data_IF_049852677520
#
_entry.id   IF_049852677520
#
_cell.length_a   1.000
_cell.length_b   1.000
_cell.length_c   1.000
_cell.angle_alpha   90.00
_cell.angle_beta   90.00
_cell.angle_gamma   90.00
#
_symmetry.space_group_name_H-M   'P 1'
#
loop_
_entity.id
_entity.type
_entity.pdbx_description
1 polymer ?
#
# COMPACT_ATOMS: atom_id res chain seq x y z
N UNK A 1 -24.82 5.13 11.74
CA UNK A 1 -24.35 6.13 10.19
C UNK A 1 -23.65 4.58 9.47
N UNK A 2 -23.44 4.98 8.11
CA UNK A 2 -22.95 3.97 7.35
C UNK A 2 -20.84 4.60 8.08
N UNK A 3 -20.40 3.70 7.73
CA UNK A 3 -19.00 3.23 7.81
C UNK A 3 -17.98 3.69 6.63
N UNK A 4 -17.49 4.50 6.86
CA UNK A 4 -16.87 5.28 5.56
C UNK A 4 -15.44 4.63 5.29
N UNK A 5 -15.01 4.49 4.37
CA UNK A 5 -14.31 3.59 3.60
C UNK A 5 -13.31 4.48 2.69
N UNK A 6 -12.34 4.52 3.17
CA UNK A 6 -11.20 5.29 1.93
C UNK A 6 -10.29 4.06 1.53
N UNK A 7 -10.09 3.44 0.65
CA UNK A 7 -9.25 2.33 0.44
C UNK A 7 -7.79 2.43 0.00
N UNK A 8 -6.83 2.20 0.98
CA UNK A 8 -5.25 2.85 1.00
C UNK A 8 -4.53 2.04 -0.28
N UNK A 9 -4.84 1.34 -0.83
CA UNK A 9 -3.96 0.02 -1.35
C UNK A 9 -5.03 -0.18 -2.59
N UNK A 10 -5.27 0.33 -3.48
CA UNK A 10 -5.89 -1.18 -4.83
C UNK A 10 -5.03 -0.78 -6.00
N UNK A 11 -5.18 -1.73 -6.72
CA UNK A 11 -5.01 -1.62 -8.47
C UNK A 11 -5.80 -2.17 -9.26
N UNK A 12 -5.88 -1.27 -10.34
CA UNK A 12 -6.68 -1.50 -12.05
C UNK A 12 -6.02 -1.62 -12.76
N UNK A 13 -6.47 -2.21 -14.05
CA UNK A 13 -5.35 -2.33 -14.33
C UNK A 13 -6.31 -2.77 -16.04
N UNK A 14 -5.62 -2.43 -17.13
CA UNK A 14 -6.30 -3.03 -18.26
C UNK A 14 -5.24 -3.78 -19.95
N UNK A 15 -5.43 -5.21 -19.61
CA UNK A 15 -4.51 -6.01 -20.22
C UNK A 15 -4.35 -5.83 -21.96
N UNK A 16 -5.51 -4.99 -21.89
CA UNK A 16 -5.36 -4.44 -23.66
C UNK A 16 -4.17 -3.62 -24.10
N UNK A 17 -3.87 -2.96 -22.90
CA UNK A 17 -2.88 -2.07 -23.34
C UNK A 17 -1.64 -1.99 -22.20
N UNK A 18 -1.88 -2.52 -20.76
CA UNK A 18 -0.76 -2.77 -19.83
C UNK A 18 -0.15 -4.21 -20.40
N UNK A 19 1.31 -4.20 -20.45
CA UNK A 19 1.91 -5.42 -19.67
C UNK A 19 2.39 -5.76 -18.73
N UNK A 20 1.95 -7.19 -18.34
CA UNK A 20 2.01 -6.71 -16.45
C UNK A 20 2.79 -8.58 -16.32
N UNK A 21 4.09 -8.73 -16.66
CA UNK A 21 4.97 -9.96 -16.71
C UNK A 21 4.72 -10.94 -15.88
N UNK A 22 4.39 -10.29 -14.61
CA UNK A 22 4.37 -10.83 -13.08
C UNK A 22 2.80 -11.42 -12.76
N UNK A 23 2.07 -11.01 -13.67
CA UNK A 23 0.82 -12.03 -13.79
C UNK A 23 0.99 -13.34 -14.11
N UNK A 24 1.81 -13.82 -14.90
CA UNK A 24 2.57 -14.85 -15.27
C UNK A 24 2.56 -16.08 -14.29
N UNK A 25 2.87 -15.65 -12.96
CA UNK A 25 2.81 -16.26 -11.39
C UNK A 25 1.51 -16.35 -11.25
N UNK A 26 0.47 -16.02 -11.54
CA UNK A 26 -0.69 -16.07 -10.45
C UNK A 26 -1.43 -16.92 -10.99
N UNK A 27 -0.92 -17.97 -11.34
CA UNK A 27 -2.04 -19.15 -12.24
C UNK A 27 -3.51 -19.29 -13.04
N UNK A 28 -3.24 -17.54 -13.42
CA UNK A 28 -4.41 -16.99 -14.21
C UNK A 28 -5.71 -16.28 -13.12
N UNK A 29 -5.45 -16.52 -11.75
CA UNK A 29 -6.39 -16.17 -10.83
C UNK A 29 -6.73 -14.22 -10.82
N UNK A 30 -5.74 -14.40 -10.88
CA UNK A 30 -6.24 -12.10 -11.50
C UNK A 30 -5.49 -11.77 -12.85
N UNK A 31 -5.58 -12.75 -13.97
CA UNK A 31 -5.26 -12.24 -15.11
C UNK A 31 -6.04 -12.07 -16.37
N UNK A 32 -7.18 -10.79 -15.61
CA UNK A 32 -7.77 -10.10 -16.58
C UNK A 32 -8.11 -8.79 -16.16
N UNK A 33 -8.53 -8.11 -16.81
CA UNK A 33 -8.75 -6.41 -16.76
C UNK A 33 -9.84 -6.34 -15.42
N UNK A 34 -9.26 -5.59 -14.75
CA UNK A 34 -9.72 -4.68 -13.52
C UNK A 34 -9.82 -3.52 -13.49
N UNK A 35 -11.30 -2.68 -13.25
CA UNK A 35 -11.67 -1.73 -13.51
C UNK A 35 -12.05 -1.34 -11.54
N UNK A 36 -12.36 0.41 -12.04
CA UNK A 36 -12.81 0.85 -10.63
C UNK A 36 -14.10 0.35 -10.27
N UNK A 37 -14.97 0.61 -11.08
CA UNK A 37 -16.34 -0.10 -10.86
C UNK A 37 -16.16 -1.27 -9.91
N UNK A 38 -15.27 -2.39 -10.49
CA UNK A 38 -15.32 -3.66 -9.89
C UNK A 38 -14.94 -3.85 -8.61
N UNK A 39 -14.10 -2.74 -7.97
CA UNK A 39 -14.29 -2.75 -6.67
C UNK A 39 -15.16 -1.54 -6.32
N UNK A 40 -15.94 -1.07 -6.84
CA UNK A 40 -17.09 0.33 -5.88
C UNK A 40 -18.15 -1.63 -5.70
N UNK A 41 -18.35 -1.94 -7.17
CA UNK A 41 -19.18 -3.32 -6.87
C UNK A 41 -18.53 -4.39 -5.76
N UNK A 42 -17.31 -4.26 -5.18
CA UNK A 42 -16.93 -5.56 -4.03
C UNK A 42 -17.29 -4.62 -2.45
N UNK A 43 -17.37 -3.14 -2.39
CA UNK A 43 -17.67 -2.19 -1.46
C UNK A 43 -19.36 -2.15 -1.18
N UNK A 44 -19.61 -2.32 -2.32
CA UNK A 44 -21.41 -2.36 -2.42
C UNK A 44 -21.99 -3.54 -1.74
N UNK A 45 -21.40 -4.64 -1.88
CA UNK A 45 -21.87 -5.87 -1.20
C UNK A 45 -21.71 -5.90 0.61
N UNK A 46 -20.79 -4.73 0.77
CA UNK A 46 -20.65 -4.78 2.12
C UNK A 46 -21.54 -4.04 2.81
N UNK A 47 -22.23 -4.63 4.06
CA UNK A 47 -23.07 -4.02 4.73
C UNK A 47 -23.04 -2.76 5.37
N UNK A 48 -24.00 -1.73 5.78
CA UNK A 48 -23.58 -0.48 6.42
C UNK A 48 -22.20 0.31 5.83
N UNK A 49 -21.70 -0.11 5.07
CA UNK A 49 -20.59 0.98 4.08
C UNK A 49 -20.98 2.12 3.11
N UNK A 50 -19.85 2.99 3.07
CA UNK A 50 -19.85 4.08 2.35
C UNK A 50 -18.37 4.18 2.33
N UNK A 51 -18.24 3.88 0.51
CA UNK A 51 -16.96 3.60 -0.30
C UNK A 51 -16.94 4.96 -0.57
N UNK A 52 -15.89 5.77 -0.14
CA UNK A 52 -15.47 7.12 -0.38
C UNK A 52 -14.65 7.34 -1.78
N UNK A 53 -13.69 5.88 -1.45
CA UNK A 53 -12.72 6.38 -2.44
C UNK A 53 -11.64 5.53 -2.21
N UNK A 54 -10.27 5.45 -3.08
CA UNK A 54 -9.26 5.15 -2.38
C UNK A 54 -7.74 5.57 -3.03
N UNK A 55 -6.81 4.90 -2.83
CA UNK A 55 -5.29 5.59 -3.51
C UNK A 55 -5.44 4.05 -4.93
N UNK A 56 -5.21 4.41 -5.47
CA UNK A 56 -4.53 3.41 -6.87
C UNK A 56 -3.05 3.56 -6.39
N UNK A 57 -2.30 2.57 -6.24
CA UNK A 57 -0.59 2.14 -6.27
C UNK A 57 -0.80 1.12 -7.82
N UNK A 58 0.80 1.83 -8.10
CA UNK A 58 1.02 1.29 -9.70
C UNK A 58 1.10 -0.13 -9.60
N UNK A 59 1.08 -0.62 -10.52
CA UNK A 59 0.82 -2.31 -10.80
C UNK A 59 2.20 -3.20 -11.44
N UNK A 60 3.14 -2.78 -11.35
CA UNK A 60 4.46 -3.09 -11.85
C UNK A 60 4.46 -3.45 -13.66
N UNK A 61 4.10 -2.50 -14.33
CA UNK A 61 4.01 -2.69 -15.83
C UNK A 61 5.60 -2.27 -16.26
N UNK A 62 5.45 -3.51 -17.36
CA UNK A 62 6.55 -3.20 -18.20
C UNK A 62 7.31 -1.76 -18.45
N UNK A 63 5.96 -0.76 -18.92
CA UNK A 63 6.49 0.34 -19.55
C UNK A 63 5.47 0.80 -18.68
N UNK A 64 6.26 1.80 -17.47
CA UNK A 64 6.31 2.59 -16.39
C UNK A 64 5.73 3.93 -17.24
N UNK A 65 6.28 4.47 -17.74
CA UNK A 65 5.71 5.85 -18.65
C UNK A 65 4.14 5.53 -19.01
N UNK A 66 4.11 4.53 -20.13
CA UNK A 66 2.65 4.45 -20.66
C UNK A 66 1.71 3.67 -19.44
N UNK A 67 2.34 3.36 -18.07
CA UNK A 67 1.00 3.27 -17.02
C UNK A 67 0.94 4.54 -16.13
N UNK A 68 1.62 5.33 -16.70
CA UNK A 68 1.06 6.61 -15.47
C UNK A 68 0.05 7.35 -16.89
N UNK A 69 0.21 7.61 -17.80
CA UNK A 69 -0.60 7.89 -18.60
C UNK A 69 -2.24 7.21 -18.63
N UNK A 70 -2.09 5.73 -18.53
CA UNK A 70 -3.12 5.21 -18.51
C UNK A 70 -3.98 5.15 -16.72
N UNK A 71 -2.96 5.58 -15.62
CA UNK A 71 -3.05 6.02 -14.05
C UNK A 71 -4.07 7.48 -14.31
N UNK A 72 -3.23 8.35 -15.06
CA UNK A 72 -4.18 9.76 -15.33
C UNK A 72 -5.81 10.00 -15.85
N UNK A 73 -5.58 8.98 -16.84
CA UNK A 73 -6.54 8.25 -17.98
C UNK A 73 -8.27 7.40 -16.83
N UNK A 74 -7.55 6.69 -15.75
CA UNK A 74 -8.43 6.34 -14.51
C UNK A 74 -8.55 7.42 -13.51
N UNK A 75 -7.93 8.04 -13.66
CA UNK A 75 -7.97 9.00 -12.31
C UNK A 75 -9.07 10.07 -13.15
N UNK A 76 -9.05 10.52 -14.32
CA UNK A 76 -9.92 11.72 -14.73
C UNK A 76 -11.01 11.26 -14.80
N UNK A 77 -11.35 9.56 -15.35
CA UNK A 77 -12.56 9.00 -15.66
C UNK A 77 -13.38 8.83 -14.09
N UNK A 78 -12.59 8.51 -12.87
CA UNK A 78 -13.39 8.11 -11.83
C UNK A 78 -12.85 8.97 -10.53
N UNK A 79 -14.00 9.42 -10.05
CA UNK A 79 -13.74 10.60 -9.27
C UNK A 79 -13.57 9.47 -7.81
N UNK A 80 -13.75 8.38 -7.56
CA UNK A 80 -13.33 7.93 -6.54
C UNK A 80 -11.70 7.53 -6.04
N UNK A 81 -10.70 7.33 -7.49
CA UNK A 81 -9.83 7.08 -7.40
C UNK A 81 -8.82 8.24 -6.93
N UNK A 82 -8.95 9.11 -5.43
CA UNK A 82 -8.82 9.93 -4.99
C UNK A 82 -7.50 10.51 -5.10
N UNK A 83 -6.39 9.44 -5.03
CA UNK A 83 -4.80 9.71 -5.46
C UNK A 83 -4.30 8.54 -6.05
N UNK A 84 -3.14 8.63 -6.98
CA UNK A 84 -2.39 7.72 -7.35
C UNK A 84 -0.72 7.76 -6.68
N UNK A 85 -0.40 6.55 -6.44
CA UNK A 85 0.90 6.31 -6.17
C UNK A 85 1.90 5.87 -7.26
N UNK A 86 2.66 6.60 -8.00
CA UNK A 86 3.45 5.74 -9.30
C UNK A 86 4.80 5.80 -8.92
N UNK A 87 5.05 4.90 -9.58
CA UNK A 87 6.56 4.01 -10.23
C UNK A 87 7.41 4.95 -10.37
N UNK A 88 8.23 5.49 -9.36
CA UNK A 88 9.75 5.78 -9.86
C UNK A 88 11.00 5.31 -8.89
N UNK A 89 12.17 4.73 -9.89
CA UNK A 89 13.41 4.66 -9.09
C UNK A 89 14.05 5.78 -8.09
N UNK A 90 14.08 5.65 -6.67
CA UNK A 90 13.86 6.88 -6.41
C UNK A 90 14.85 7.62 -5.92
N UNK A 91 15.89 8.97 -6.00
CA UNK A 91 16.66 9.18 -6.27
C UNK A 91 16.46 11.23 -6.20
N UNK A 92 17.31 11.81 -6.45
CA UNK A 92 16.92 13.41 -6.15
C UNK A 92 16.71 13.81 -7.87
N UNK A 93 16.77 13.10 -8.96
CA UNK A 93 16.31 13.11 -9.94
C UNK A 93 15.24 12.51 -10.53
N UNK A 94 14.76 11.51 -9.64
CA UNK A 94 13.48 11.09 -10.10
C UNK A 94 12.11 11.70 -11.08
N UNK A 95 11.49 11.04 -11.75
CA UNK A 95 10.34 11.37 -12.06
C UNK A 95 9.44 11.33 -11.42
N UNK A 96 8.76 12.21 -11.38
CA UNK A 96 8.00 13.04 -10.61
C UNK A 96 6.14 13.23 -11.48
N UNK A 97 5.80 12.48 -11.90
CA UNK A 97 4.60 13.26 -12.73
C UNK A 97 3.75 14.06 -11.75
N UNK A 98 3.24 15.07 -12.51
CA UNK A 98 2.58 16.29 -11.93
C UNK A 98 1.14 15.61 -11.30
N UNK A 99 0.84 14.91 -11.54
CA UNK A 99 -0.88 13.90 -10.67
C UNK A 99 -0.45 12.98 -9.75
N UNK A 100 0.77 12.78 -9.76
CA UNK A 100 0.77 12.14 -8.37
C UNK A 100 1.12 12.72 -6.99
N UNK A 101 0.46 11.48 -6.01
CA UNK A 101 0.00 12.01 -4.70
C UNK A 101 1.09 11.79 -3.80
N UNK A 102 2.26 10.64 -4.60
CA UNK A 102 3.69 10.55 -3.84
C UNK A 102 3.98 9.23 -4.99
N UNK A 103 5.26 8.56 -4.56
CA UNK A 103 6.12 7.95 -5.02
C UNK A 103 6.05 6.67 -4.86
N UNK A 104 6.15 4.93 -5.23
CA UNK A 104 6.52 3.72 -5.21
C UNK A 104 7.37 3.48 -5.36
N UNK A 105 8.50 2.93 -4.85
CA UNK A 105 9.81 1.90 -5.82
C UNK A 105 9.36 0.83 -4.80
N UNK A 106 8.81 -1.03 -6.01
CA UNK A 106 8.82 -1.63 -5.42
C UNK A 106 9.93 -3.24 -4.97
N UNK A 107 11.05 -2.30 -4.37
CA UNK A 107 11.48 -3.07 -3.46
C UNK A 107 11.71 -4.47 -3.23
N UNK A 108 10.17 -5.07 -2.77
CA UNK A 108 10.61 -6.40 -2.86
C UNK A 108 10.49 -7.30 -3.91
N UNK A 109 10.87 -6.77 -5.64
CA UNK A 109 10.59 -7.36 -6.66
C UNK A 109 12.41 -8.02 -6.86
N UNK A 110 11.81 -9.19 -7.87
CA UNK A 110 13.60 -9.51 -7.68
C UNK A 110 14.62 -8.78 -8.86
N UNK A 111 14.21 -7.99 -9.55
CA UNK A 111 14.65 -7.46 -10.63
C UNK A 111 15.76 -6.23 -9.80
N UNK A 112 14.98 -5.69 -8.34
CA UNK A 112 15.35 -4.68 -7.44
C UNK A 112 16.79 -5.40 -6.68
N UNK A 113 18.19 -4.75 -6.64
CA UNK A 113 19.14 -4.99 -5.43
C UNK A 113 18.85 -4.93 -4.67
N UNK A 114 19.60 -6.33 -3.65
CA UNK A 114 19.37 -6.11 -2.36
C UNK A 114 19.95 -4.88 -1.77
N UNK A 115 18.95 -4.26 -0.73
CA UNK A 115 20.00 -2.71 0.09
C UNK A 115 19.80 -1.85 -0.58
N UNK A 116 19.17 -1.84 -1.59
CA UNK A 116 18.51 -0.85 -2.43
C UNK A 116 18.11 0.80 -1.85
N UNK A 117 17.62 0.48 -0.41
CA UNK A 117 17.04 1.23 0.14
C UNK A 117 18.05 2.29 0.67
N UNK A 118 18.96 1.63 1.01
CA UNK A 118 20.42 2.33 2.10
C UNK A 118 21.31 2.89 0.87
N UNK A 119 21.32 2.80 -0.60
CA UNK A 119 22.11 3.12 -1.37
C UNK A 119 22.07 4.90 -0.98
N UNK A 120 23.00 5.69 -1.22
CA UNK A 120 22.98 6.92 -0.90
C UNK A 120 21.71 7.91 -1.39
N UNK A 121 21.95 7.66 -2.71
CA UNK A 121 20.78 8.36 -4.13
C UNK A 121 19.05 7.95 -3.48
N UNK A 122 19.09 6.99 -2.57
CA UNK A 122 17.64 6.65 -2.35
C UNK A 122 17.88 7.16 -0.98
N UNK A 123 18.11 7.54 0.11
CA UNK A 123 18.06 8.08 0.80
C UNK A 123 18.17 9.78 0.54
N UNK A 124 18.61 10.34 -0.38
CA UNK A 124 18.67 11.93 -1.02
C UNK A 124 17.48 11.87 -1.68
N UNK A 125 17.01 10.91 -2.47
CA UNK A 125 15.63 11.04 -2.95
C UNK A 125 14.68 10.95 -2.20
N UNK A 126 14.64 10.11 -0.88
CA UNK A 126 13.51 10.43 0.02
C UNK A 126 13.17 11.80 0.86
N UNK A 127 14.40 12.97 0.90
CA UNK A 127 14.48 14.29 1.28
C UNK A 127 13.90 14.99 0.19
N UNK A 128 14.37 14.30 -1.00
CA UNK A 128 13.58 15.32 -2.43
C UNK A 128 12.29 14.70 -1.84
N UNK A 129 11.63 14.26 -1.76
CA UNK A 129 10.09 13.62 -1.75
C UNK A 129 9.73 14.59 -0.60
N UNK A 130 9.88 14.30 0.38
CA UNK A 130 10.02 15.12 1.79
C UNK A 130 9.83 16.66 1.67
N UNK A 131 10.84 17.27 0.90
CA UNK A 131 11.00 19.14 0.34
C UNK A 131 9.39 18.67 -0.80
N UNK A 132 8.95 17.91 -1.27
CA UNK A 132 7.52 18.25 -2.16
C UNK A 132 6.68 18.01 -1.30
N UNK A 133 6.90 17.55 -0.08
CA UNK A 133 5.16 16.89 0.80
C UNK A 133 4.50 16.20 -0.44
N UNK A 134 5.71 14.88 -1.23
CA UNK A 134 4.64 13.73 -1.69
C UNK A 134 5.21 12.35 -0.69
N UNK A 135 4.76 11.83 -0.12
CA UNK A 135 4.49 10.52 0.32
C UNK A 135 5.40 9.62 0.05
N UNK A 136 6.57 8.82 0.37
CA UNK A 136 7.20 7.38 0.08
C UNK A 136 6.38 6.12 -0.06
N UNK A 137 5.74 5.38 -0.71
CA UNK A 137 5.30 3.84 -0.28
C UNK A 137 6.43 3.02 -0.31
N UNK A 138 6.63 1.94 0.55
CA UNK A 138 8.01 1.24 0.75
C UNK A 138 7.07 -0.51 0.57
N UNK A 139 7.11 -0.99 -0.61
CA UNK A 139 7.27 -2.23 -0.35
C UNK A 139 8.86 -3.55 -0.31
N UNK A 140 8.63 -3.78 0.57
CA UNK A 140 10.11 -4.43 1.14
C UNK A 140 9.99 -5.67 1.11
N UNK A 141 11.28 -6.64 0.53
CA UNK A 141 11.31 -7.90 1.32
C UNK A 141 11.42 -8.03 2.66
N UNK A 142 10.91 -9.35 3.19
CA UNK A 142 10.57 -9.20 4.81
C UNK A 142 11.70 -9.32 5.43
N UNK A 143 12.92 -10.02 5.05
CA UNK A 143 14.72 -9.97 5.31
C UNK A 143 14.99 -8.45 4.96
N UNK A 144 14.77 -7.46 4.77
CA UNK A 144 15.39 -6.44 4.06
C UNK A 144 14.18 -5.42 5.11
N UNK A 145 13.68 -5.50 6.04
CA UNK A 145 12.77 -4.57 6.97
C UNK A 145 13.79 -3.62 7.94
N UNK A 146 15.13 -4.46 8.30
CA UNK A 146 15.94 -3.66 8.96
C UNK A 146 17.03 -3.01 8.08
N UNK A 147 16.90 -3.03 6.91
CA UNK A 147 17.35 -1.90 5.86
C UNK A 147 16.86 -0.74 5.62
N UNK A 148 15.13 -1.21 5.73
CA UNK A 148 14.59 0.14 5.49
C UNK A 148 14.54 0.60 6.61
N UNK A 149 14.29 0.16 7.66
CA UNK A 149 14.36 1.07 9.13
C UNK A 149 15.33 1.95 8.97
N UNK A 150 16.67 1.17 8.96
CA UNK A 150 17.89 2.42 8.68
C UNK A 150 17.98 3.51 7.75
N UNK A 151 16.72 3.24 6.74
CA UNK A 151 17.15 4.07 5.34
C UNK A 151 15.97 5.13 6.19
N UNK A 152 14.62 4.71 6.66
CA UNK A 152 13.84 5.79 7.19
C UNK A 152 14.04 6.39 8.14
N UNK A 153 14.98 5.93 8.92
CA UNK A 153 15.34 6.92 10.12
C UNK A 153 16.11 8.16 9.88
N UNK A 154 16.71 7.83 8.39
CA UNK A 154 17.50 9.39 8.08
C UNK A 154 16.85 9.89 7.27
N UNK A 155 15.92 9.87 6.67
CA UNK A 155 14.86 11.08 6.48
C UNK A 155 13.83 11.25 7.38
N UNK A 156 13.76 11.34 8.62
CA UNK A 156 12.76 11.96 9.56
C UNK A 156 11.63 12.51 9.00
N UNK A 157 11.88 13.58 8.29
CA UNK A 157 10.91 14.93 7.51
C UNK A 157 10.10 13.86 6.50
N UNK A 158 10.30 12.50 6.00
CA UNK A 158 10.00 11.97 4.69
C UNK A 158 8.11 11.64 5.38
N UNK A 159 7.24 11.32 4.72
CA UNK A 159 6.65 10.06 5.22
C UNK A 159 6.30 9.15 4.12
N UNK A 160 6.57 7.95 4.75
CA UNK A 160 6.89 6.90 4.94
C UNK A 160 5.70 6.05 5.00
N UNK A 161 5.02 5.07 4.02
CA UNK A 161 3.73 4.34 3.86
C UNK A 161 4.42 2.73 3.88
N UNK A 162 4.81 1.90 4.72
CA UNK A 162 5.28 0.57 4.26
C UNK A 162 3.83 -0.06 4.09
N UNK A 163 3.87 -0.80 2.95
CA UNK A 163 2.96 -1.92 2.35
C UNK A 163 2.64 -2.99 2.99
N UNK A 164 1.82 -3.74 3.23
CA UNK A 164 1.06 -4.87 3.66
C UNK A 164 2.18 -5.38 4.99
N UNK A 165 2.23 -4.60 6.10
CA UNK A 165 2.64 -5.13 7.22
C UNK A 165 4.50 -5.62 7.06
N UNK A 166 4.94 -4.94 5.85
CA UNK A 166 6.35 -5.75 5.76
C UNK A 166 6.37 -6.98 5.18
N UNK A 167 4.84 -7.16 4.46
CA UNK A 167 5.05 -8.73 3.41
C UNK A 167 5.58 -9.79 4.38
N UNK A 168 5.01 -9.56 5.94
CA UNK A 168 5.09 -10.78 7.11
C UNK A 168 4.63 -11.60 6.31
N UNK A 169 5.80 -12.89 6.67
CA UNK A 169 5.45 -14.44 6.51
C UNK A 169 4.92 -15.34 7.66
N UNK A 170 6.12 -14.55 8.30
CA UNK A 170 5.59 -15.61 9.92
C UNK A 170 5.94 -14.56 10.77
N UNK A 171 5.96 -14.50 12.24
CA UNK A 171 5.66 -13.70 13.62
C UNK A 171 7.11 -14.28 13.84
N UNK A 172 7.65 -14.01 13.53
CA UNK A 172 9.26 -14.45 13.96
C UNK A 172 9.53 -13.17 14.92
N UNK A 173 10.46 -14.08 15.72
CA UNK A 173 11.12 -12.69 17.09
C UNK A 173 11.84 -11.38 16.31
N UNK A 174 13.13 -12.37 14.99
CA UNK A 174 13.08 -10.83 14.16
C UNK A 174 12.52 -9.95 13.39
N UNK A 175 10.74 -10.50 13.36
CA UNK A 175 10.33 -9.58 12.20
C UNK A 175 9.53 -8.76 13.56
N UNK A 176 9.53 -9.33 14.67
CA UNK A 176 8.57 -8.46 15.83
C UNK A 176 9.71 -7.35 16.19
N UNK A 177 11.07 -7.60 16.34
CA UNK A 177 12.15 -6.61 16.62
C UNK A 177 12.30 -5.87 15.24
N UNK A 178 12.37 -5.81 14.44
CA UNK A 178 12.14 -4.78 13.22
C UNK A 178 10.96 -4.16 13.33
N UNK A 179 9.81 -4.49 13.17
CA UNK A 179 8.40 -3.62 13.10
C UNK A 179 8.32 -2.97 14.62
N UNK A 180 9.12 -3.59 15.84
CA UNK A 180 8.66 -1.92 16.97
C UNK A 180 10.18 -0.90 16.77
N UNK A 181 10.83 -1.40 15.89
CA UNK A 181 11.67 -0.37 15.38
C UNK A 181 10.93 1.01 14.40
N UNK A 182 10.13 -0.08 13.83
CA UNK A 182 9.36 0.66 12.92
C UNK A 182 8.56 1.58 13.40
N UNK A 183 7.97 0.98 14.12
CA UNK A 183 6.62 1.81 15.31
C UNK A 183 7.91 3.28 16.51
N UNK A 184 8.76 2.98 15.91
CA UNK A 184 9.28 4.40 16.66
C UNK A 184 9.51 5.67 15.71
N UNK A 185 9.19 5.12 14.46
CA UNK A 185 9.43 6.50 14.04
C UNK A 185 8.46 7.46 13.79
N UNK A 186 8.67 8.47 13.95
CA UNK A 186 6.94 9.16 13.91
C UNK A 186 6.81 9.51 12.43
N UNK A 187 7.54 9.33 11.04
CA UNK A 187 6.88 9.02 9.56
C UNK A 187 6.06 8.60 9.42
N UNK A 188 6.10 6.99 10.02
CA UNK A 188 5.85 5.96 9.34
C UNK A 188 4.11 5.53 9.76
N UNK A 189 3.58 5.45 8.55
CA UNK A 189 2.35 4.87 8.15
C UNK A 189 2.59 3.07 7.90
N UNK A 190 1.48 2.14 8.25
CA UNK A 190 1.39 0.85 8.30
C UNK A 190 0.51 0.57 7.06
N UNK A 191 0.37 -0.29 6.27
CA UNK A 191 -0.73 -0.71 5.07
C UNK A 191 -1.14 -1.90 6.15
N UNK A 192 -2.47 -2.07 6.94
CA UNK A 192 -2.58 -3.41 7.15
C UNK A 192 -3.48 -4.37 6.22
N UNK A 193 -2.87 -5.24 5.67
CA UNK A 193 -3.32 -6.12 4.50
C UNK A 193 -1.92 -7.15 4.04
N UNK A 194 -2.11 -7.80 2.62
CA UNK A 194 -1.25 -8.77 2.24
C UNK A 194 -1.41 -9.90 3.26
N UNK A 195 -1.89 -10.28 3.78
CA UNK A 195 -2.16 -11.93 4.95
C UNK A 195 -2.97 -12.76 3.99
N UNK A 196 -2.70 -14.10 4.56
CA UNK A 196 -3.51 -15.03 3.91
C UNK A 196 -4.79 -15.16 5.31
N UNK A 197 -6.02 -14.95 4.89
CA UNK A 197 -7.48 -15.08 5.90
C UNK A 197 -7.56 -16.25 6.38
N UNK A 198 -7.08 -17.26 5.63
CA UNK A 198 -7.56 -18.87 6.50
C UNK A 198 -6.38 -19.42 7.70
N UNK A 199 -5.63 -18.88 7.56
CA UNK A 199 -4.59 -19.26 8.57
C UNK A 199 -5.13 -18.32 10.21
N UNK A 200 -6.44 -18.18 10.73
CA UNK A 200 -6.96 -17.32 11.67
C UNK A 200 -6.10 -17.36 12.86
N UNK A 201 -5.32 -18.78 13.37
CA UNK A 201 -4.10 -18.31 14.20
C UNK A 201 -3.56 -17.28 13.77
N UNK A 202 -2.73 -17.24 13.12
CA UNK A 202 -1.75 -16.19 12.49
C UNK A 202 -2.23 -15.19 12.16
N UNK A 203 -3.12 -14.91 11.72
CA UNK A 203 -3.91 -13.37 11.66
C UNK A 203 -4.55 -12.66 13.02
N UNK A 204 -5.02 -13.88 13.62
CA UNK A 204 -5.51 -12.93 15.10
C UNK A 204 -4.14 -12.73 15.89
N UNK A 205 -2.92 -13.40 15.65
CA UNK A 205 -2.03 -13.41 16.31
C UNK A 205 -0.98 -11.70 16.01
N UNK A 206 -1.02 -11.81 14.39
CA UNK A 206 -0.58 -10.81 13.54
C UNK A 206 -1.54 -9.51 13.90
N UNK A 207 -2.49 -9.29 13.76
CA UNK A 207 -3.35 -8.19 14.05
C UNK A 207 -3.37 -7.43 15.60
N UNK A 208 -3.10 -8.89 16.62
CA UNK A 208 -2.72 -8.25 17.69
C UNK A 208 -1.71 -7.51 18.05
N UNK A 209 -0.66 -8.32 17.44
CA UNK A 209 0.64 -7.74 17.58
C UNK A 209 0.69 -6.48 16.80
N UNK A 210 0.06 -6.06 15.62
CA UNK A 210 0.30 -5.07 15.22
C UNK A 210 0.01 -3.84 15.98
N UNK A 211 -1.63 -4.03 16.22
CA UNK A 211 -2.33 -3.41 17.11
C UNK A 211 -1.51 -2.97 18.67
N UNK A 212 -1.09 -3.31 19.40
CA UNK A 212 -0.29 -3.30 20.51
C UNK A 212 1.39 -2.66 19.96
N UNK A 213 1.42 -2.33 18.78
CA UNK A 213 3.27 -2.13 18.62
C UNK A 213 2.79 -0.65 17.96
N UNK A 214 2.26 0.04 17.03
CA UNK A 214 1.70 1.14 16.35
C UNK A 214 1.16 1.56 17.20
N UNK A 215 0.77 2.87 16.66
CA UNK A 215 -0.01 3.80 17.39
C UNK A 215 -1.19 3.71 16.48
N UNK A 216 -2.78 4.04 16.90
CA UNK A 216 -4.22 3.96 16.36
C UNK A 216 -3.42 4.77 15.02
N UNK A 217 -3.48 6.03 15.09
CA UNK A 217 -3.48 7.08 14.31
C UNK A 217 -2.48 6.82 12.94
N UNK A 218 -1.57 5.82 13.27
CA UNK A 218 -0.19 5.22 12.11
C UNK A 218 -0.53 3.72 11.53
N UNK A 219 -2.05 3.31 11.57
CA UNK A 219 -2.53 1.71 11.19
C UNK A 219 -3.53 2.54 9.53
N UNK A 220 -3.23 1.96 8.49
CA UNK A 220 -3.97 2.35 7.37
C UNK A 220 -5.16 1.03 7.42
N UNK A 221 -6.29 1.44 6.88
CA UNK A 221 -7.19 0.21 6.12
C UNK A 221 -6.63 0.65 4.33
N UNK A 222 -6.38 -1.40 4.06
CA UNK A 222 -6.25 -1.84 2.71
C UNK A 222 -6.65 -2.91 2.01
N UNK A 223 -7.33 -2.71 1.14
CA UNK A 223 -7.71 -3.91 0.43
C UNK A 223 -6.71 -4.67 -0.01
N UNK A 224 -5.86 -3.99 -0.69
CA UNK A 224 -4.57 -4.68 -1.93
C UNK A 224 -5.56 -5.85 -3.02
N UNK A 225 -6.66 -5.07 -3.13
CA UNK A 225 -7.44 -5.44 -4.16
C UNK A 225 -7.02 -5.38 -5.78
N UNK A 226 -6.64 -6.10 -6.82
CA UNK A 226 -7.42 -7.45 -6.84
C UNK A 226 -6.34 -8.37 -6.02
N UNK A 227 -5.25 -8.04 -5.65
CA UNK A 227 -4.37 -9.26 -5.23
C UNK A 227 -4.40 -9.98 -3.94
N UNK A 228 -5.21 -9.56 -3.23
CA UNK A 228 -6.07 -10.16 -1.98
C UNK A 228 -6.21 -11.26 -2.59
N UNK A 229 -7.35 -11.60 -3.96
CA UNK A 229 -7.80 -12.92 -4.64
C UNK A 229 -6.22 -14.23 -4.77
N UNK A 230 -5.23 -13.83 -4.56
CA UNK A 230 -4.37 -14.98 -4.68
C UNK A 230 -4.09 -15.38 -3.36
N UNK A 231 -4.92 -14.72 -2.12
CA UNK A 231 -4.53 -15.62 -0.61
C UNK A 231 -5.58 -15.02 0.24
N UNK A 232 -6.63 -15.12 -0.06
CA UNK A 232 -8.25 -14.25 0.23
C UNK A 232 -9.38 -14.04 -0.51
N UNK A 233 -10.40 -13.47 -0.05
CA UNK A 233 -11.40 -13.36 -1.08
C UNK A 233 -11.45 -11.61 -0.37
N UNK A 234 -12.15 -10.59 -0.84
CA UNK A 234 -12.20 -9.19 -0.50
C UNK A 234 -13.37 -9.36 0.97
N UNK A 235 -14.31 -10.39 0.29
CA UNK A 235 -15.25 -9.80 1.89
C UNK A 235 -14.64 -10.63 3.28
N UNK A 236 -13.63 -11.88 2.83
CA UNK A 236 -13.06 -11.87 4.38
C UNK A 236 -12.19 -11.35 4.63
N UNK A 237 -11.10 -10.64 3.81
CA UNK A 237 -9.85 -9.68 4.14
C UNK A 237 -10.70 -8.46 4.94
N UNK A 238 -12.13 -8.05 5.08
CA UNK A 238 -12.80 -6.47 4.60
C UNK A 238 -13.07 -6.79 6.34
N UNK A 239 -14.26 -8.22 6.06
CA UNK A 239 -14.62 -8.84 7.76
C UNK A 239 -14.05 -8.81 8.61
N UNK A 240 -12.61 -9.22 8.35
CA UNK A 240 -11.41 -9.98 9.34
C UNK A 240 -10.86 -8.36 9.50
N UNK A 241 -10.82 -7.36 9.25
CA UNK A 241 -10.18 -6.00 9.44
C UNK A 241 -11.48 -5.44 10.29
N UNK A 242 -12.57 -5.51 9.96
CA UNK A 242 -13.65 -4.86 10.37
C UNK A 242 -14.13 -5.57 11.88
N UNK A 243 -13.64 -6.94 11.85
CA UNK A 243 -14.12 -7.57 13.12
C UNK A 243 -12.92 -7.27 13.91
N UNK A 244 -11.61 -7.19 14.40
CA UNK A 244 -10.97 -6.25 14.92
C UNK A 244 -10.41 -5.16 15.05
N UNK A 245 -11.00 -4.14 14.03
CA UNK A 245 -10.63 -2.77 14.08
C UNK A 245 -12.12 -2.05 14.40
N UNK A 246 -13.02 -3.18 14.55
CA UNK A 246 -14.64 -2.11 14.48
C UNK A 246 -14.78 -1.03 13.41
N UNK A 247 -15.78 -0.50 13.44
CA UNK A 247 -16.07 0.57 12.79
C UNK A 247 -15.37 1.78 12.86
N UNK A 248 -14.23 1.94 12.99
CA UNK A 248 -13.28 2.90 13.53
C UNK A 248 -13.11 3.67 12.17
N UNK A 249 -13.01 4.72 12.26
CA UNK A 249 -13.26 5.96 10.91
C UNK A 249 -12.00 6.40 10.85
N UNK A 250 -11.22 6.51 12.32
CA UNK A 250 -9.55 6.67 11.99
C UNK A 250 -9.12 5.79 10.96
N UNK A 251 -9.00 4.33 11.28
CA UNK A 251 -8.47 3.61 10.79
C UNK A 251 -8.60 3.29 9.19
N UNK A 252 -10.29 2.86 9.34
CA UNK A 252 -10.84 3.17 7.89
C UNK A 252 -10.62 4.13 6.75
N UNK A 253 -11.13 5.32 6.84
CA UNK A 253 -10.43 6.61 6.06
C UNK A 253 -9.63 7.48 6.82
N UNK A 254 -9.66 8.41 8.21
CA UNK A 254 -9.10 9.49 8.48
C UNK A 254 -7.63 9.79 8.69
N UNK A 255 -6.28 7.85 8.99
CA UNK A 255 -5.25 7.73 8.88
C UNK A 255 -5.27 7.87 6.98
N UNK A 256 -5.77 7.18 6.17
CA UNK A 256 -5.09 7.56 4.62
C UNK A 256 -5.10 9.28 4.55
N UNK A 257 -6.29 9.85 4.90
CA UNK A 257 -6.65 11.32 4.16
C UNK A 257 -5.37 11.99 5.21
N UNK A 258 -4.59 11.55 6.55
CA UNK A 258 -3.63 12.55 7.00
C UNK A 258 -2.32 12.08 5.89
N UNK A 259 -1.77 10.33 5.83
CA UNK A 259 -1.14 10.01 5.43
C UNK A 259 -0.62 10.19 3.72
N UNK A 260 -2.14 10.40 3.29
CA UNK A 260 -1.51 11.43 1.30
C UNK A 260 -2.09 12.74 1.18
N UNK A 261 -2.64 13.23 2.40
CA UNK A 261 -2.90 14.39 2.32
C UNK A 261 -4.22 14.84 1.69
N UNK A 262 -4.76 13.85 1.36
CA UNK A 262 -6.55 14.15 0.15
C UNK A 262 -7.39 15.24 0.84
N UNK A 263 -7.88 15.54 -0.39
CA UNK A 263 -8.73 16.40 -0.04
C UNK A 263 -9.97 16.07 -0.35
N UNK A 264 -10.84 15.67 0.25
CA UNK A 264 -12.31 15.54 -0.10
C UNK A 264 -13.35 16.01 0.16
#
# INVERSE_FOLDING_TARGET
>A
MALKVIDSHFHVWNLDTQDLPWLEGTDGTITHTYKVEDLEAEYARQAGVEFVGGVYVEVDCADHEAEDKIAYDFKAAHPKMLACMLRSDVSPWMRVPAFAAGIREPLHIDSEPKGRCLEPTFIEGLHTLAAKGLPFESCNRVNELEDAYEAFAQAPEETVILNHLGNVEELSDEYKAVMKKMASLPNLYVKVSGFPTQDKKFVSELLKFTRDTFAPDKLLYASNWPVVKLYSTFDEHFSTLRDEFGDDEDFFMNNAVRAYGLKL
#
